data_IF_364295403440
#
_entry.id   IF_364295403440
#
_cell.length_a   1.000
_cell.length_b   1.000
_cell.length_c   1.000
_cell.angle_alpha   90.00
_cell.angle_beta   90.00
_cell.angle_gamma   90.00
#
_symmetry.space_group_name_H-M   'P 1'
#
loop_
_entity.id
_entity.type
_entity.pdbx_description
1 polymer ?
#
# COMPACT_ATOMS: atom_id res chain seq x y z
N UNK A 1 -16.70 32.84 0.62
CA UNK A 1 -16.62 31.24 0.24
C UNK A 1 -15.45 30.89 1.06
N UNK A 2 -15.91 29.68 2.52
CA UNK A 2 -14.66 29.82 3.82
C UNK A 2 -13.53 28.89 2.70
N UNK A 3 -12.41 28.96 2.57
CA UNK A 3 -11.32 28.62 1.98
C UNK A 3 -11.29 27.11 2.32
N UNK A 4 -11.81 26.65 3.44
CA UNK A 4 -11.75 25.05 3.62
C UNK A 4 -12.91 24.51 3.07
N UNK A 5 -14.15 24.99 3.05
CA UNK A 5 -14.87 24.66 1.90
C UNK A 5 -14.95 24.39 0.50
N UNK A 6 -13.96 25.30 0.09
CA UNK A 6 -13.84 25.65 -1.15
C UNK A 6 -12.57 24.00 -1.41
N UNK A 7 -11.42 23.98 -0.42
CA UNK A 7 -10.39 23.02 -0.18
C UNK A 7 -10.97 21.68 -0.60
N UNK A 8 -11.91 21.22 0.50
CA UNK A 8 -12.66 20.36 0.48
C UNK A 8 -13.64 19.89 -1.14
N UNK A 9 -14.65 20.81 -1.51
CA UNK A 9 -14.69 20.39 -2.78
C UNK A 9 -13.78 20.13 -3.70
N UNK A 10 -12.68 20.89 -3.90
CA UNK A 10 -11.92 20.09 -5.07
C UNK A 10 -11.15 19.51 -4.99
N UNK A 11 -10.99 18.27 -3.39
CA UNK A 11 -10.24 17.55 -3.27
C UNK A 11 -11.73 16.19 -3.54
N UNK A 12 -12.79 16.58 -3.20
CA UNK A 12 -13.80 15.63 -3.50
C UNK A 12 -14.13 14.94 -4.83
N UNK A 13 -14.33 16.72 -5.79
CA UNK A 13 -13.85 16.63 -7.54
C UNK A 13 -12.50 15.50 -7.69
N UNK A 14 -11.30 15.45 -6.97
CA UNK A 14 -10.24 14.87 -7.81
C UNK A 14 -10.90 13.50 -7.35
N UNK A 15 -11.18 12.96 -6.60
CA UNK A 15 -11.82 11.97 -5.52
C UNK A 15 -12.45 10.78 -6.38
N UNK A 16 -13.66 11.73 -6.75
CA UNK A 16 -14.56 11.07 -7.65
C UNK A 16 -14.26 10.63 -9.31
N UNK A 17 -13.09 11.72 -9.52
CA UNK A 17 -12.25 11.91 -10.63
C UNK A 17 -11.45 10.15 -11.31
N UNK A 18 -10.60 9.81 -9.76
CA UNK A 18 -10.23 9.13 -9.55
C UNK A 18 -10.88 7.58 -9.50
N UNK A 19 -11.60 7.73 -8.41
CA UNK A 19 -12.53 6.59 -8.91
C UNK A 19 -12.99 6.53 -9.61
N UNK A 20 -14.17 7.16 -10.62
CA UNK A 20 -14.40 7.02 -12.19
C UNK A 20 -13.06 6.32 -12.85
N UNK A 21 -11.58 6.84 -12.82
CA UNK A 21 -10.87 6.04 -13.78
C UNK A 21 -10.54 4.74 -13.36
N UNK A 22 -10.84 4.38 -11.57
CA UNK A 22 -10.20 2.95 -11.35
C UNK A 22 -11.75 2.43 -11.72
N UNK A 23 -12.70 2.55 -11.67
CA UNK A 23 -13.99 1.77 -12.59
C UNK A 23 -13.57 1.53 -13.41
N UNK A 24 -13.60 2.36 -14.74
CA UNK A 24 -13.51 2.04 -16.36
C UNK A 24 -12.21 1.15 -16.27
N UNK A 25 -10.90 1.35 -15.02
CA UNK A 25 -9.84 0.52 -15.72
C UNK A 25 -10.59 -1.40 -15.20
N UNK A 26 -11.00 -1.06 -14.35
CA UNK A 26 -11.59 -2.45 -14.00
C UNK A 26 -12.15 -3.05 -14.89
N UNK A 27 -13.39 -1.97 -15.32
CA UNK A 27 -14.48 -2.78 -16.24
C UNK A 27 -14.31 -3.87 -17.89
N UNK A 28 -12.58 -2.90 -18.13
CA UNK A 28 -11.93 -2.87 -19.15
C UNK A 28 -11.37 -4.20 -19.45
N UNK A 29 -11.43 -4.88 -18.06
CA UNK A 29 -11.03 -6.81 -18.06
C UNK A 29 -11.43 -6.88 -16.98
N UNK A 30 -13.13 -6.99 -17.33
CA UNK A 30 -14.07 -7.86 -16.80
C UNK A 30 -13.84 -7.88 -15.43
N UNK A 31 -13.45 -6.83 -14.85
CA UNK A 31 -13.52 -6.84 -12.52
C UNK A 31 -14.30 -6.00 -12.91
N UNK A 32 -14.92 -5.82 -11.44
CA UNK A 32 -15.97 -4.96 -10.37
C UNK A 32 -15.27 -3.96 -9.48
N UNK A 33 -14.98 -2.59 -10.05
CA UNK A 33 -14.58 -1.61 -9.50
C UNK A 33 -14.56 -1.74 -7.49
N UNK A 34 -15.14 -2.80 -6.85
CA UNK A 34 -15.03 -2.84 -5.40
C UNK A 34 -13.83 -3.68 -5.36
N UNK A 35 -13.23 -4.41 -6.44
CA UNK A 35 -12.20 -5.47 -6.50
C UNK A 35 -11.15 -4.88 -6.24
N UNK A 36 -10.86 -2.96 -6.09
CA UNK A 36 -9.36 -2.49 -6.17
C UNK A 36 -9.68 -1.28 -5.00
N UNK A 37 -9.01 -1.80 -4.21
CA UNK A 37 -8.69 -0.53 -3.28
C UNK A 37 -7.88 0.81 -3.27
N UNK A 38 -8.20 2.16 -3.11
CA UNK A 38 -8.40 3.31 -3.38
C UNK A 38 -7.06 3.34 -1.94
N UNK A 39 -5.94 3.19 -2.00
CA UNK A 39 -5.00 3.90 -0.93
C UNK A 39 -4.60 5.30 -1.45
N UNK A 40 -5.29 5.98 -0.37
CA UNK A 40 -5.14 7.98 -0.47
C UNK A 40 -3.58 7.94 0.09
N UNK A 41 -2.55 8.40 -0.64
CA UNK A 41 -1.27 8.39 0.24
C UNK A 41 -1.12 9.73 0.55
N UNK A 42 -0.82 10.31 1.81
CA UNK A 42 -1.22 11.19 2.32
C UNK A 42 -0.20 11.89 2.96
N UNK A 43 1.69 11.49 2.84
CA UNK A 43 2.24 12.28 2.99
C UNK A 43 2.64 13.16 2.31
N UNK A 44 3.02 14.24 3.21
CA UNK A 44 3.58 15.66 3.51
C UNK A 44 2.16 16.47 3.49
N UNK A 45 0.83 16.14 3.54
CA UNK A 45 -0.27 16.77 3.48
C UNK A 45 -0.54 16.54 4.98
N UNK A 46 -1.12 18.21 5.34
CA UNK A 46 -1.42 18.40 6.84
C UNK A 46 -2.53 17.66 7.83
N UNK A 47 -2.65 17.33 8.75
CA UNK A 47 -3.93 16.30 9.51
C UNK A 47 -5.01 16.91 9.11
N UNK A 48 -5.41 18.27 8.75
CA UNK A 48 -6.60 18.47 8.32
C UNK A 48 -6.96 18.07 7.46
N UNK A 49 -6.36 18.59 6.10
CA UNK A 49 -6.56 17.85 4.57
C UNK A 49 -6.91 16.46 4.46
N UNK A 50 -6.15 15.47 5.61
CA UNK A 50 -6.23 14.05 5.24
C UNK A 50 -7.87 14.21 6.55
N UNK A 51 -8.67 14.82 7.24
CA UNK A 51 -9.88 14.71 7.81
C UNK A 51 -10.70 15.06 6.81
N UNK A 52 -10.25 16.25 5.73
CA UNK A 52 -11.39 16.28 4.75
C UNK A 52 -11.76 15.39 3.47
N UNK A 53 -10.44 15.03 3.35
CA UNK A 53 -10.47 13.38 2.65
C UNK A 53 -11.74 12.63 3.26
N UNK A 54 -11.29 11.83 4.85
CA UNK A 54 -12.21 10.76 5.16
C UNK A 54 -13.40 11.36 5.16
N UNK A 55 -13.41 12.82 5.71
CA UNK A 55 -14.96 13.38 5.36
C UNK A 55 -16.15 12.83 4.44
N UNK A 56 -15.22 13.16 3.07
CA UNK A 56 -15.70 12.67 1.77
C UNK A 56 -15.66 11.09 1.37
N UNK A 57 -15.20 9.99 2.09
CA UNK A 57 -15.34 8.70 2.32
C UNK A 57 -13.89 8.43 1.65
N UNK A 58 -12.37 8.88 2.24
CA UNK A 58 -11.40 7.83 2.11
C UNK A 58 -11.33 7.12 3.51
N UNK A 59 -10.70 5.92 3.05
CA UNK A 59 -11.23 4.35 4.14
C UNK A 59 -9.86 4.60 4.65
N UNK A 60 -8.66 4.12 3.46
CA UNK A 60 -7.49 3.44 3.82
C UNK A 60 -6.37 5.11 3.23
N UNK A 61 -5.56 4.81 4.23
CA UNK A 61 -4.77 6.38 4.25
C UNK A 61 -2.89 5.58 4.55
N UNK A 62 -1.69 6.22 3.14
CA UNK A 62 -1.15 5.54 3.08
C UNK A 62 0.35 6.81 3.91
N UNK A 63 1.21 5.83 4.35
CA UNK A 63 2.48 6.96 4.89
C UNK A 63 3.61 6.30 4.74
N UNK A 64 4.78 7.28 4.12
CA UNK A 64 5.79 6.67 4.09
C UNK A 64 6.90 6.31 4.74
N UNK A 65 6.61 7.21 5.78
CA UNK A 65 7.54 7.39 7.31
C UNK A 65 6.91 6.98 8.13
N UNK A 66 7.39 6.30 9.20
CA UNK A 66 6.86 6.17 10.89
C UNK A 66 6.97 7.65 11.30
N UNK A 67 8.09 8.07 11.37
CA UNK A 67 8.28 9.23 11.54
C UNK A 67 7.19 10.69 11.68
N UNK A 68 6.76 10.87 10.21
CA UNK A 68 5.63 11.51 10.02
C UNK A 68 4.03 10.81 10.37
N UNK A 69 3.84 9.39 10.50
CA UNK A 69 3.09 9.19 11.09
C UNK A 69 2.66 9.41 13.07
N UNK A 70 3.92 9.01 13.31
CA UNK A 70 4.05 9.56 14.53
C UNK A 70 2.80 10.55 15.97
N UNK A 71 2.96 12.10 14.45
CA UNK A 71 2.63 13.38 14.83
C UNK A 71 1.24 13.33 13.98
N UNK A 72 1.18 12.65 12.90
CA UNK A 72 0.03 12.93 12.19
C UNK A 72 -1.58 11.85 12.43
N UNK A 73 -1.16 10.76 12.82
CA UNK A 73 -2.21 9.95 12.72
C UNK A 73 -2.75 9.56 14.28
N UNK A 74 -2.38 10.43 15.28
CA UNK A 74 -3.03 10.76 16.61
C UNK A 74 -3.52 12.01 16.06
N UNK A 75 -3.42 13.00 15.51
CA UNK A 75 -3.91 14.44 15.03
C UNK A 75 -4.94 14.01 14.62
N UNK A 76 -5.59 13.31 13.23
CA UNK A 76 -6.37 12.69 12.84
C UNK A 76 -7.40 11.80 13.79
N UNK A 77 -7.05 10.93 13.80
CA UNK A 77 -7.73 10.41 15.06
C UNK A 77 -7.05 8.34 14.44
N UNK A 78 -6.59 7.57 15.55
CA UNK A 78 -5.95 6.10 14.85
C UNK A 78 -7.30 5.67 14.30
N UNK A 79 -8.24 5.57 14.54
CA UNK A 79 -9.65 4.95 14.25
C UNK A 79 -10.62 5.53 12.89
N UNK A 80 -9.92 6.78 12.95
CA UNK A 80 -10.44 7.13 11.51
C UNK A 80 -10.41 6.95 10.22
N UNK A 81 -9.58 6.06 10.32
CA UNK A 81 -8.81 5.40 8.86
C UNK A 81 -8.36 4.41 9.22
N UNK A 82 -8.19 3.24 7.73
CA UNK A 82 -7.00 2.27 7.91
C UNK A 82 -5.90 2.91 7.62
N UNK A 83 -4.54 2.29 8.39
CA UNK A 83 -3.03 3.03 8.15
C UNK A 83 -2.38 1.89 7.41
N UNK A 84 -1.78 2.47 6.08
CA UNK A 84 -0.76 1.71 5.51
C UNK A 84 0.19 2.13 5.45
N UNK A 85 1.23 1.09 6.39
CA UNK A 85 3.20 1.91 6.07
C UNK A 85 3.46 1.47 4.66
N UNK A 86 3.57 1.78 3.26
CA UNK A 86 4.27 2.17 2.06
C UNK A 86 5.52 2.33 2.02
N UNK A 87 6.20 3.10 2.87
CA UNK A 87 7.65 3.65 2.76
C UNK A 87 8.69 2.34 3.03
N UNK A 88 9.45 2.39 3.05
CA UNK A 88 10.72 1.72 3.61
C UNK A 88 10.78 1.77 5.11
N UNK A 89 10.42 0.26 5.61
CA UNK A 89 10.75 0.55 7.16
C UNK A 89 11.29 -0.07 7.91
N UNK A 90 12.52 0.78 8.40
CA UNK A 90 13.77 0.68 9.26
C UNK A 90 13.05 -0.35 10.59
N UNK A 91 14.35 -1.47 10.68
CA UNK A 91 14.13 -2.39 12.04
C UNK A 91 14.06 -1.33 13.25
N UNK A 92 14.80 -0.49 13.55
CA UNK A 92 14.57 0.34 14.48
C UNK A 92 13.40 0.74 15.17
N UNK A 93 12.35 1.25 13.73
CA UNK A 93 11.23 1.90 14.10
C UNK A 93 9.81 0.42 13.92
N UNK A 94 10.52 -0.79 13.67
CA UNK A 94 9.01 -1.89 14.00
C UNK A 94 8.34 -1.62 14.96
N UNK A 95 8.93 -1.58 15.96
CA UNK A 95 7.94 -1.21 17.61
C UNK A 95 6.42 -0.18 17.35
N UNK A 96 7.59 1.03 16.56
CA UNK A 96 6.33 2.47 16.26
C UNK A 96 5.44 2.16 15.21
N UNK A 97 6.18 1.30 14.16
CA UNK A 97 5.22 0.89 13.25
C UNK A 97 3.95 0.16 13.34
N UNK A 98 4.05 -1.19 14.16
CA UNK A 98 3.15 -2.12 14.74
C UNK A 98 2.24 -1.34 15.28
N UNK A 99 2.60 -0.64 16.50
CA UNK A 99 1.57 0.70 17.30
C UNK A 99 0.86 1.29 16.08
N UNK A 100 1.17 1.98 15.28
CA UNK A 100 0.85 2.89 14.27
C UNK A 100 0.24 2.49 12.88
N UNK A 101 0.36 1.35 12.54
CA UNK A 101 -0.53 1.04 11.63
C UNK A 101 -1.02 -0.51 11.51
N UNK A 102 -2.03 -0.19 10.56
CA UNK A 102 -2.80 -1.76 10.09
C UNK A 102 -2.28 -2.68 9.06
N UNK A 103 -1.94 -2.30 8.50
CA UNK A 103 -0.97 -2.88 7.65
C UNK A 103 0.64 -2.03 6.82
N UNK A 104 1.60 -3.58 6.97
CA UNK A 104 2.92 -2.83 6.46
C UNK A 104 2.87 -3.65 5.19
N UNK A 105 3.31 -2.85 3.86
CA UNK A 105 3.39 -3.21 2.49
C UNK A 105 4.89 -3.40 2.35
N UNK A 106 5.51 -2.86 2.93
CA UNK A 106 7.38 -2.94 2.69
C UNK A 106 8.19 -4.11 3.72
N UNK A 107 7.16 -5.23 3.98
CA UNK A 107 8.22 -6.19 4.28
C UNK A 107 9.25 -6.67 3.11
N UNK A 108 10.99 -7.00 2.86
CA UNK A 108 11.60 -6.85 2.53
C UNK A 108 12.64 -7.97 2.62
N UNK A 109 12.58 -8.64 4.01
CA UNK A 109 13.75 -9.59 4.78
C UNK A 109 13.00 -10.20 5.20
N UNK A 110 13.36 -11.28 5.83
CA UNK A 110 13.58 -12.41 6.64
C UNK A 110 13.93 -11.60 8.40
N UNK A 111 14.58 -11.30 8.31
CA UNK A 111 14.99 -10.53 9.59
C UNK A 111 14.08 -9.11 10.08
N UNK A 112 13.32 -8.83 8.58
CA UNK A 112 12.19 -7.49 9.53
C UNK A 112 10.84 -8.28 10.07
N UNK A 113 10.46 -9.51 8.97
CA UNK A 113 9.71 -10.57 9.29
C UNK A 113 9.75 -10.97 11.19
N UNK A 114 11.08 -11.40 11.27
CA UNK A 114 11.09 -11.87 12.71
C UNK A 114 11.24 -10.84 13.63
N UNK A 115 11.56 -9.73 13.23
CA UNK A 115 11.25 -8.05 14.30
C UNK A 115 10.32 -7.99 14.32
N UNK A 116 9.09 -8.18 13.08
CA UNK A 116 7.51 -7.47 13.33
C UNK A 116 7.18 -8.31 14.49
N UNK A 117 7.49 -10.01 14.34
CA UNK A 117 6.75 -10.66 14.96
C UNK A 117 7.03 -10.98 16.16
N UNK A 118 8.21 -10.61 16.89
CA UNK A 118 8.65 -10.34 18.22
C UNK A 118 8.05 -8.90 18.71
N UNK A 119 7.67 -7.89 17.64
CA UNK A 119 7.21 -6.35 18.19
C UNK A 119 5.64 -7.13 18.76
N UNK A 120 5.22 -7.58 17.88
CA UNK A 120 3.34 -7.88 17.93
C UNK A 120 3.53 -8.78 19.34
N UNK A 121 4.56 -9.86 19.80
CA UNK A 121 4.52 -10.48 21.03
C UNK A 121 4.43 -9.32 21.85
N UNK A 122 5.30 -8.72 22.02
CA UNK A 122 5.89 -7.72 22.93
C UNK A 122 5.02 -6.67 23.29
N UNK A 123 4.01 -6.05 22.55
CA UNK A 123 2.85 -5.47 22.77
C UNK A 123 0.98 -5.78 22.83
N UNK A 124 1.00 -7.23 22.24
CA UNK A 124 0.00 -8.34 22.24
C UNK A 124 -0.67 -8.17 20.88
N UNK A 125 -0.21 -7.77 20.06
CA UNK A 125 -0.87 -7.44 18.69
C UNK A 125 -0.87 -8.96 18.38
N UNK A 126 -1.88 -8.82 17.32
CA UNK A 126 -2.26 -10.21 16.63
C UNK A 126 -2.62 -9.98 15.32
N UNK A 127 -2.19 -11.11 14.39
CA UNK A 127 -2.67 -11.01 12.69
C UNK A 127 -2.04 -9.87 12.12
N UNK A 128 -1.09 -8.78 12.03
CA UNK A 128 -0.79 -7.81 11.74
C UNK A 128 -0.68 -8.25 10.31
N UNK A 129 -1.38 -7.84 9.35
CA UNK A 129 -1.00 -7.98 7.87
C UNK A 129 -0.29 -7.24 6.79
N UNK A 130 0.55 -8.18 6.93
CA UNK A 130 2.12 -7.46 6.07
C UNK A 130 2.14 -8.09 4.61
N UNK A 131 2.64 -7.24 3.48
CA UNK A 131 2.78 -7.35 2.52
C UNK A 131 4.02 -7.60 1.70
N UNK A 132 4.71 -8.32 1.07
CA UNK A 132 6.01 -8.62 0.78
C UNK A 132 6.71 -7.48 -0.30
N UNK A 133 7.48 -6.61 0.04
CA UNK A 133 7.85 -5.07 -1.08
C UNK A 133 9.33 -6.41 -1.68
N UNK A 134 8.63 -6.77 -3.31
CA UNK A 134 9.74 -7.23 -4.25
C UNK A 134 10.36 -5.86 -5.19
N UNK A 135 11.37 -5.73 -5.46
CA UNK A 135 11.99 -5.05 -6.35
C UNK A 135 12.58 -6.13 -7.37
N UNK A 136 11.34 -5.76 -8.73
CA UNK A 136 11.20 -5.73 -9.78
C UNK A 136 12.16 -4.98 -10.84
N UNK A 137 12.56 -4.04 -10.61
CA UNK A 137 13.28 -3.01 -11.03
C UNK A 137 14.71 -3.42 -10.94
N UNK A 138 15.00 -3.87 -9.76
CA UNK A 138 16.88 -4.13 -9.90
C UNK A 138 17.36 -2.42 -9.67
N UNK A 139 16.81 -1.47 -9.14
CA UNK A 139 17.36 -0.09 -8.71
C UNK A 139 18.03 -0.14 -7.50
N UNK A 140 19.26 0.05 -7.02
CA UNK A 140 20.20 -0.07 -6.28
C UNK A 140 19.67 1.05 -5.39
N UNK A 141 18.67 2.06 -5.44
CA UNK A 141 17.89 3.14 -4.56
C UNK A 141 16.61 2.82 -4.18
N UNK A 142 16.21 1.78 -4.88
CA UNK A 142 14.74 0.97 -3.98
C UNK A 142 14.98 0.09 -3.11
N UNK A 143 14.52 0.34 -1.94
CA UNK A 143 13.99 -0.96 -1.00
C UNK A 143 13.06 -2.06 -1.86
N UNK A 144 13.25 -3.35 -1.41
CA UNK A 144 12.73 -4.48 -1.54
C UNK A 144 13.27 -5.59 -1.82
N UNK A 145 12.72 -7.04 -1.39
CA UNK A 145 12.98 -8.05 -1.63
C UNK A 145 13.55 -8.37 -3.06
N UNK A 146 15.02 -9.24 -3.74
CA UNK A 146 14.72 -9.51 -4.45
C UNK A 146 13.64 -10.70 -4.93
N UNK A 147 13.49 -11.00 -5.92
CA UNK A 147 12.24 -11.85 -6.12
C UNK A 147 12.92 -13.66 -5.83
N UNK A 148 14.47 -13.69 -6.32
CA UNK A 148 14.90 -15.36 -5.45
C UNK A 148 14.79 -15.14 -3.83
N UNK A 149 14.25 -14.11 -2.91
CA UNK A 149 14.42 -14.39 -1.96
C UNK A 149 13.40 -14.10 -0.86
N UNK A 150 12.38 -13.72 -1.91
CA UNK A 150 10.61 -14.07 -1.87
C UNK A 150 10.14 -15.69 -0.70
N UNK A 151 10.99 -16.58 -1.73
CA UNK A 151 10.51 -18.05 -0.99
C UNK A 151 10.98 -18.35 0.93
N UNK A 152 12.19 -17.36 0.53
CA UNK A 152 12.21 -17.91 2.00
C UNK A 152 12.02 -16.60 3.06
N UNK A 153 11.71 -15.40 2.62
CA UNK A 153 10.29 -14.94 3.44
C UNK A 153 9.32 -15.21 3.63
N UNK A 154 8.45 -15.65 2.44
CA UNK A 154 7.38 -16.44 2.83
C UNK A 154 7.54 -17.90 3.71
N UNK A 155 8.62 -18.80 4.12
CA UNK A 155 8.95 -19.90 4.80
C UNK A 155 9.21 -18.80 5.83
N UNK A 156 9.32 -17.76 6.64
CA UNK A 156 9.71 -17.02 7.76
C UNK A 156 8.92 -16.63 8.11
N UNK A 157 7.71 -16.49 7.35
CA UNK A 157 6.03 -15.48 7.92
C UNK A 157 5.45 -17.05 8.20
N UNK A 158 5.40 -18.27 7.87
CA UNK A 158 4.73 -19.57 8.32
C UNK A 158 5.25 -19.58 10.04
N UNK A 159 6.23 -19.02 9.84
CA UNK A 159 6.88 -19.52 11.09
C UNK A 159 7.01 -18.19 12.38
N UNK A 160 6.43 -17.22 11.67
CA UNK A 160 5.71 -15.87 12.92
C UNK A 160 4.23 -15.56 12.52
N UNK A 161 3.91 -16.39 13.51
CA UNK A 161 2.09 -16.80 13.71
C UNK A 161 1.64 -15.38 14.15
N UNK A 162 2.02 -14.11 14.55
CA UNK A 162 1.12 -12.83 14.89
C UNK A 162 1.85 -11.96 13.61
N UNK A 163 1.58 -12.35 12.13
CA UNK A 163 2.16 -11.65 11.12
C UNK A 163 1.22 -12.87 10.08
N UNK A 164 0.19 -11.89 9.27
CA UNK A 164 -0.41 -12.54 8.23
C UNK A 164 0.00 -11.71 6.39
N UNK A 165 0.78 -13.10 5.71
CA UNK A 165 1.19 -12.64 4.78
C UNK A 165 0.04 -12.52 3.62
N UNK A 166 -0.75 -11.26 3.18
CA UNK A 166 -1.81 -10.79 2.74
C UNK A 166 -1.58 -10.74 1.36
N UNK A 167 -0.19 -10.41 0.58
CA UNK A 167 0.07 -10.02 -1.06
C UNK A 167 1.32 -9.39 -0.92
N UNK A 168 1.47 -8.97 -1.95
CA UNK A 168 2.52 -8.41 -2.68
C UNK A 168 2.39 -6.75 -3.16
N UNK A 169 3.85 -6.51 -3.09
CA UNK A 169 3.76 -4.83 -3.25
C UNK A 169 5.16 -4.97 -3.93
N UNK A 170 4.94 -3.83 -5.34
CA UNK A 170 6.07 -3.45 -5.86
C UNK A 170 6.44 -1.88 -6.44
N UNK A 171 6.97 -1.15 -6.39
CA UNK A 171 7.17 -0.44 -6.84
C UNK A 171 8.20 0.06 -8.12
N UNK A 172 7.66 -0.01 -9.84
CA UNK A 172 8.51 -0.16 -10.87
C UNK A 172 9.32 1.51 -10.79
N UNK A 173 10.67 1.24 -11.98
CA UNK A 173 10.88 2.61 -12.27
C UNK A 173 10.12 3.32 -12.85
N UNK A 174 10.11 4.73 -13.05
CA UNK A 174 8.94 5.47 -13.56
C UNK A 174 9.77 5.59 -15.00
N UNK A 175 8.73 5.60 -15.82
CA UNK A 175 8.28 5.60 -17.15
C UNK A 175 8.08 6.54 -17.74
N UNK A 176 8.04 7.40 -18.77
CA UNK A 176 7.67 8.21 -19.46
C UNK A 176 6.03 7.88 -19.93
N UNK A 177 6.40 6.72 -20.63
CA UNK A 177 5.24 6.19 -20.81
C UNK A 177 4.35 5.17 -19.99
N UNK A 178 3.48 5.24 -19.19
CA UNK A 178 3.12 4.07 -17.99
C UNK A 178 2.88 3.28 -18.66
N UNK A 179 3.04 2.40 -19.79
CA UNK A 179 2.70 1.32 -20.47
C UNK A 179 4.35 0.48 -20.31
N UNK A 180 5.33 1.06 -20.42
CA UNK A 180 6.56 0.69 -19.95
C UNK A 180 6.77 -0.01 -18.59
N UNK A 181 5.52 0.01 -17.69
CA UNK A 181 5.69 -0.57 -15.81
C UNK A 181 4.82 -1.75 -16.06
N UNK A 182 4.04 -2.25 -17.50
CA UNK A 182 2.70 -3.19 -17.49
C UNK A 182 3.74 -4.34 -17.36
N UNK A 183 4.96 -4.82 -17.84
CA UNK A 183 6.16 -5.72 -17.46
C UNK A 183 6.07 -6.34 -16.19
N UNK A 184 6.35 -5.10 -15.32
CA UNK A 184 6.66 -5.45 -13.80
C UNK A 184 5.14 -5.61 -13.17
N UNK A 185 4.07 -4.92 -13.41
CA UNK A 185 3.09 -5.40 -12.53
C UNK A 185 2.52 -6.68 -13.09
N UNK A 186 2.92 -7.44 -14.31
CA UNK A 186 2.51 -8.67 -14.86
C UNK A 186 3.13 -9.57 -14.12
N UNK A 187 4.74 -9.59 -14.28
CA UNK A 187 5.79 -9.93 -13.06
C UNK A 187 5.03 -10.50 -11.69
N UNK A 188 5.16 -9.27 -11.24
CA UNK A 188 4.55 -9.07 -9.63
C UNK A 188 2.92 -10.16 -9.45
N UNK A 189 2.05 -10.14 -10.59
CA UNK A 189 0.72 -11.20 -10.60
C UNK A 189 1.14 -12.59 -10.62
N UNK A 190 2.38 -12.58 -11.80
CA UNK A 190 2.38 -14.19 -12.21
C UNK A 190 3.01 -14.58 -10.69
N UNK A 191 3.83 -14.00 -9.89
CA UNK A 191 4.49 -14.36 -9.20
C UNK A 191 3.89 -14.22 -7.69
N UNK A 192 2.44 -13.32 -7.61
CA UNK A 192 1.59 -14.10 -6.45
C UNK A 192 0.80 -14.75 -6.99
N UNK A 193 0.82 -15.55 -8.07
CA UNK A 193 -0.56 -16.42 -8.90
C UNK A 193 0.33 -17.96 -8.14
N UNK A 194 1.95 -17.65 -8.13
CA UNK A 194 2.76 -19.13 -8.16
C UNK A 194 2.42 -19.07 -6.56
N UNK A 195 2.60 -18.30 -5.77
CA UNK A 195 2.03 -18.37 -4.21
C UNK A 195 1.47 -18.86 -4.04
N UNK A 196 0.16 -18.14 -4.30
CA UNK A 196 -1.20 -18.63 -4.31
C UNK A 196 -1.68 -19.86 -4.23
N UNK A 197 -1.07 -20.75 -5.46
CA UNK A 197 -1.30 -21.66 -5.60
C UNK A 197 0.06 -22.85 -5.00
N UNK A 198 0.84 -22.22 -3.86
CA UNK A 198 1.60 -23.09 -2.95
C UNK A 198 1.25 -22.52 -1.68
N UNK A 199 -0.02 -22.05 -1.25
CA UNK A 199 -1.24 -21.44 -0.30
C UNK A 199 -0.70 -20.61 0.65
N UNK A 200 0.83 -19.63 -0.21
CA UNK A 200 0.61 -18.82 0.82
C UNK A 200 0.33 -18.04 1.23
N UNK A 201 -0.72 -17.72 1.34
CA UNK A 201 -2.05 -16.53 1.52
C UNK A 201 -3.07 -17.32 1.78
N UNK A 202 -3.22 -18.84 2.69
CA UNK A 202 -4.35 -19.60 3.03
C UNK A 202 -5.49 -19.40 1.66
N UNK A 203 -6.79 -18.95 2.02
CA UNK A 203 -7.71 -19.86 1.52
C UNK A 203 -7.92 -17.58 0.31
N UNK A 204 -7.19 -17.07 0.20
CA UNK A 204 -7.60 -15.77 -0.02
C UNK A 204 -6.36 -16.09 -1.46
N UNK A 205 -6.57 -15.42 -2.55
CA UNK A 205 -5.67 -15.15 -3.77
C UNK A 205 -4.51 -14.29 -3.68
N UNK A 206 -4.44 -13.61 -2.64
CA UNK A 206 -3.30 -12.91 -2.59
C UNK A 206 -3.50 -11.32 -2.89
N UNK A 207 -3.32 -10.07 -2.40
CA UNK A 207 -3.32 -8.86 -2.28
C UNK A 207 -1.94 -8.36 -3.69
N UNK A 208 -2.40 -7.66 -4.44
CA UNK A 208 -1.35 -6.99 -5.20
C UNK A 208 -1.58 -5.21 -5.00
N UNK A 209 -0.17 -4.66 -4.09
CA UNK A 209 -0.52 -3.14 -4.12
C UNK A 209 0.69 -2.69 -5.39
N UNK A 210 0.28 -2.02 -6.28
CA UNK A 210 0.85 -1.92 -7.33
C UNK A 210 0.04 -0.67 -8.18
N UNK A 211 0.69 0.06 -8.76
CA UNK A 211 0.16 1.46 -9.70
C UNK A 211 -0.02 2.33 -8.56
N UNK A 212 0.50 3.65 -9.44
CA UNK A 212 0.33 4.78 -8.29
C UNK A 212 0.16 5.94 -9.72
N UNK A 213 0.15 7.25 -9.48
CA UNK A 213 -1.00 8.67 -10.19
C UNK A 213 -0.83 8.25 -11.34
N UNK A 214 0.75 7.62 -12.25
CA UNK A 214 0.55 7.82 -13.54
C UNK A 214 0.41 6.31 -13.84
N UNK A 215 0.56 5.58 -13.56
CA UNK A 215 0.32 4.46 -14.17
C UNK A 215 -0.79 2.86 -13.16
N UNK A 216 -1.55 3.46 -12.59
CA UNK A 216 -2.64 3.02 -11.79
C UNK A 216 -3.53 2.27 -12.74
N UNK A 217 -3.83 2.87 -13.87
CA UNK A 217 -5.27 2.28 -14.73
C UNK A 217 -4.07 1.26 -15.28
N UNK A 218 -3.07 0.83 -16.02
CA UNK A 218 -2.25 -0.26 -16.05
C UNK A 218 -2.01 -1.37 -15.28
N UNK A 219 -2.09 -0.97 -14.06
CA UNK A 219 -1.74 -1.83 -12.82
C UNK A 219 -3.17 -2.72 -12.85
N UNK A 220 -4.37 -1.71 -12.73
CA UNK A 220 -5.48 -2.25 -12.59
C UNK A 220 -5.91 -3.66 -13.59
N UNK A 221 -5.49 -3.83 -14.85
CA UNK A 221 -5.64 -4.13 -15.84
C UNK A 221 -4.57 -5.29 -15.80
N UNK A 222 -3.63 -4.73 -15.37
CA UNK A 222 -2.97 -6.56 -14.70
C UNK A 222 -3.09 -6.76 -13.24
N UNK A 223 -4.13 -6.66 -12.52
CA UNK A 223 -4.83 -7.67 -12.05
C UNK A 223 -4.09 -6.06 -9.98
N UNK A 224 -3.95 -5.47 -10.16
CA UNK A 224 -4.07 -4.74 -8.97
C UNK A 224 -5.28 -4.67 -8.26
N UNK A 225 -4.97 -4.88 -6.90
CA UNK A 225 -6.20 -4.91 -5.90
C UNK A 225 -5.86 -3.90 -4.56
N UNK A 226 -4.96 -3.27 -4.91
CA UNK A 226 -4.69 -1.63 -4.18
C UNK A 226 -3.89 -0.78 -4.92
N UNK A 227 -4.14 0.42 -5.12
CA UNK A 227 -3.58 1.75 -5.83
C UNK A 227 -3.18 2.18 -5.21
N UNK A 228 -2.14 2.69 -5.24
CA UNK A 228 -1.74 3.97 -4.36
C UNK A 228 -1.80 5.41 -4.79
N UNK A 229 -2.42 6.40 -4.58
CA UNK A 229 -2.82 7.99 -5.35
C UNK A 229 -2.62 8.64 -4.07
N UNK A 230 -1.82 9.95 -4.55
CA UNK A 230 -1.04 11.18 -3.52
C UNK A 230 -1.75 11.94 -4.49
N UNK A 231 -0.67 12.73 -5.49
CA UNK A 231 -0.82 13.69 -6.06
C UNK A 231 -2.70 14.02 -6.79
N UNK A 232 -3.18 12.89 -7.25
CA UNK A 232 -4.15 13.01 -8.25
C UNK A 232 -5.38 13.24 -7.17
N UNK A 233 -5.58 12.60 -5.92
CA UNK A 233 -6.00 13.35 -5.32
C UNK A 233 -6.25 14.63 -4.47
N UNK A 234 -5.22 15.20 -3.40
CA UNK A 234 -4.27 15.89 -2.98
C UNK A 234 -4.34 17.35 -2.94
N UNK A 235 -3.45 16.96 -4.54
CA UNK A 235 -2.95 18.15 -5.56
C UNK A 235 -1.45 18.01 -5.43
N UNK A 236 -0.69 19.31 -6.03
CA UNK A 236 0.55 18.92 -5.98
C UNK A 236 1.60 19.48 -4.14
N UNK A 237 2.25 19.36 -3.77
CA UNK A 237 2.57 19.65 -2.73
C UNK A 237 2.98 20.81 -2.70
N UNK A 238 2.15 21.64 -1.75
CA UNK A 238 2.76 23.05 -1.45
C UNK A 238 3.97 23.13 -0.33
#
# INVERSE_FOLDING_TARGET
MNSKAQHQAEVGQRLEHVQEQIARAALRVNRTPGEVTLLAVSKTHSAESIQQAIAIGVTDLGENRVQEAETKIPEVGRQAARWHLIGHLQSNKARRAVELFDVIHSLDSVALARRLDRVCGEINRIALPVLIQVDLGHETTKSGAVESEVPKIVEALKQSPLLRLTGLMTLPPYFDDAEDARPFFRRLRELRDQLSAQGAFGEQSGELSMGMTHDFQIAIEEGATIVRIGTAIFGARG
#
